data_IF_166519938637
#
_entry.id   IF_166519938637
#
_cell.length_a   1.000
_cell.length_b   1.000
_cell.length_c   1.000
_cell.angle_alpha   90.00
_cell.angle_beta   90.00
_cell.angle_gamma   90.00
#
_symmetry.space_group_name_H-M   'P 1'
#
loop_
_entity.id
_entity.type
_entity.pdbx_description
1 polymer ?
#
# COMPACT_ATOMS: atom_id res chain seq x y z
N UNK A 1 -8.24 -21.49 -13.67
CA UNK A 1 -6.98 -21.00 -12.59
C UNK A 1 -7.20 -19.72 -12.31
N UNK A 2 -7.00 -19.46 -11.04
CA UNK A 2 -6.83 -18.51 -10.35
C UNK A 2 -5.61 -17.57 -10.44
N UNK A 3 -5.70 -16.22 -10.85
CA UNK A 3 -4.29 -15.40 -11.19
C UNK A 3 -3.53 -15.93 -9.58
N UNK A 4 -2.06 -15.76 -9.99
CA UNK A 4 -1.34 -15.78 -8.96
C UNK A 4 -1.64 -14.69 -7.81
N UNK A 5 -1.67 -14.70 -7.05
CA UNK A 5 -1.37 -13.54 -6.21
C UNK A 5 -0.74 -12.37 -5.83
N UNK A 6 -0.98 -11.05 -6.61
CA UNK A 6 0.08 -9.76 -6.55
C UNK A 6 0.84 -9.89 -5.89
N UNK A 7 2.12 -9.81 -5.79
CA UNK A 7 3.43 -9.63 -5.05
C UNK A 7 4.21 -8.19 -5.30
N UNK A 8 3.78 -6.96 -3.79
CA UNK A 8 4.27 -5.80 -4.41
C UNK A 8 5.84 -5.66 -4.59
N UNK A 9 6.13 -4.78 -5.73
CA UNK A 9 7.62 -4.44 -6.15
C UNK A 9 8.26 -3.97 -5.10
N UNK A 10 9.31 -4.81 -4.15
CA UNK A 10 10.22 -3.64 -3.23
C UNK A 10 9.37 -3.25 -2.24
N UNK A 11 8.61 -4.11 -1.89
CA UNK A 11 8.00 -3.87 -0.59
C UNK A 11 8.25 -3.53 0.74
N UNK A 12 9.55 -3.94 1.53
CA UNK A 12 10.21 -4.06 2.37
C UNK A 12 11.54 -2.54 2.14
N UNK A 13 11.68 -2.34 1.16
CA UNK A 13 12.56 -1.62 0.45
C UNK A 13 11.91 -0.11 1.07
N UNK A 14 10.64 0.14 0.03
CA UNK A 14 9.43 1.02 0.57
C UNK A 14 8.96 1.27 1.64
N UNK A 15 8.43 0.33 2.93
CA UNK A 15 8.04 0.72 4.29
C UNK A 15 9.29 0.80 4.67
N UNK A 16 10.85 0.34 4.50
CA UNK A 16 11.77 0.85 5.47
C UNK A 16 11.73 2.52 5.30
N UNK A 17 11.90 2.70 3.63
CA UNK A 17 12.08 3.93 3.17
C UNK A 17 11.13 5.19 3.82
N UNK A 18 10.05 4.69 3.50
CA UNK A 18 8.81 5.73 4.38
C UNK A 18 8.36 6.17 5.79
N UNK A 19 8.92 4.58 6.36
CA UNK A 19 9.08 4.34 7.78
C UNK A 19 8.14 5.03 8.13
N UNK A 20 6.21 4.39 8.01
CA UNK A 20 5.31 5.05 8.66
C UNK A 20 4.73 4.84 10.12
N UNK A 21 4.46 5.12 10.58
CA UNK A 21 4.18 5.43 12.27
C UNK A 21 2.67 5.51 12.47
N UNK A 22 2.67 4.74 13.80
CA UNK A 22 1.25 5.55 14.14
C UNK A 22 0.88 6.94 14.40
N UNK A 23 -0.36 7.35 13.74
CA UNK A 23 -0.92 8.61 13.70
C UNK A 23 -0.38 9.50 12.15
N UNK A 24 0.47 9.13 11.49
CA UNK A 24 0.91 9.10 10.47
C UNK A 24 -0.10 8.98 9.06
N UNK A 25 -0.42 9.86 8.58
CA UNK A 25 -1.49 10.17 7.01
C UNK A 25 -0.35 10.23 6.16
N UNK A 26 -1.18 9.29 5.28
CA UNK A 26 0.06 8.73 4.02
C UNK A 26 -1.06 8.93 2.85
N UNK A 27 -0.57 9.34 1.52
CA UNK A 27 -0.92 9.21 0.30
C UNK A 27 -0.68 7.95 -0.34
N UNK A 28 -1.36 7.05 -1.15
CA UNK A 28 -1.18 5.96 -1.88
C UNK A 28 -1.69 6.21 -2.86
N UNK A 29 -0.53 6.77 -3.80
CA UNK A 29 -1.29 7.13 -4.84
C UNK A 29 -1.61 6.25 -6.27
N UNK A 30 -1.38 5.35 -6.25
CA UNK A 30 -1.18 4.05 -7.19
C UNK A 30 -1.81 3.13 -6.40
N UNK A 31 -2.65 2.78 -5.82
CA UNK A 31 -3.45 2.09 -4.77
C UNK A 31 -3.32 0.14 -5.72
N UNK A 32 -3.66 0.27 -6.84
CA UNK A 32 -3.29 -1.09 -7.51
C UNK A 32 -4.23 -2.26 -6.75
N UNK A 33 -3.73 -3.29 -6.32
CA UNK A 33 -3.78 -4.39 -5.62
C UNK A 33 -4.29 -4.28 -4.49
N UNK A 34 -3.29 -3.31 -3.47
CA UNK A 34 -3.57 -2.78 -2.35
C UNK A 34 -2.55 -3.23 -1.25
N UNK A 35 -1.46 -3.88 -1.74
CA UNK A 35 -0.18 -4.17 -1.12
C UNK A 35 0.36 -3.04 -0.18
N UNK A 36 0.79 -2.32 -1.10
CA UNK A 36 2.02 -1.06 0.31
C UNK A 36 0.68 -0.49 0.70
N UNK A 37 -0.32 -0.28 0.55
CA UNK A 37 -1.73 0.45 1.28
C UNK A 37 -1.21 -0.28 2.86
N UNK A 38 -1.96 -1.72 2.78
CA UNK A 38 -2.19 -2.48 3.29
C UNK A 38 -0.91 -2.70 4.94
N UNK A 39 0.45 -2.69 3.84
CA UNK A 39 1.67 -2.43 5.07
C UNK A 39 2.02 -1.21 5.83
N UNK A 40 1.71 -0.42 5.28
CA UNK A 40 1.48 0.86 5.64
C UNK A 40 0.38 1.23 6.86
N UNK A 41 -0.61 0.66 6.81
CA UNK A 41 -2.02 0.12 7.18
C UNK A 41 -1.59 -0.48 8.76
N UNK A 42 -1.05 -1.40 8.98
CA UNK A 42 -0.29 -2.30 9.61
C UNK A 42 0.79 -1.77 10.46
N UNK A 43 1.29 -0.42 10.31
CA UNK A 43 2.32 0.58 11.11
C UNK A 43 1.38 0.94 12.22
N UNK A 44 0.16 1.09 11.81
CA UNK A 44 -0.66 2.53 12.42
C UNK A 44 -0.72 3.47 11.41
N UNK A 45 -0.72 3.78 10.50
CA UNK A 45 -0.64 5.03 9.78
C UNK A 45 -2.14 4.92 9.07
N UNK A 46 -2.77 5.97 9.07
CA UNK A 46 -4.29 6.45 8.27
C UNK A 46 -3.68 6.30 6.59
N UNK A 47 -4.47 5.92 5.66
CA UNK A 47 -3.76 5.77 4.08
C UNK A 47 -4.95 6.38 3.48
N UNK A 48 -5.27 7.71 2.44
CA UNK A 48 -5.81 7.51 1.23
C UNK A 48 -5.09 7.54 0.33
N UNK A 49 -5.88 6.32 -0.51
CA UNK A 49 -5.61 5.42 -1.29
C UNK A 49 -6.32 5.95 -2.86
N UNK A 50 -5.77 6.29 -3.73
CA UNK A 50 -5.90 6.40 -5.23
C UNK A 50 -5.62 5.14 -6.06
N UNK A 51 -6.58 5.11 -7.48
CA UNK A 51 -6.34 4.39 -8.56
C UNK A 51 -7.62 5.10 -9.07
N UNK A 52 -7.00 5.29 -10.64
CA UNK A 52 -7.87 5.27 -11.96
C UNK A 52 -8.86 4.26 -12.09
N UNK A 53 -8.46 3.43 -11.98
CA UNK A 53 -9.16 1.97 -12.55
C UNK A 53 -10.05 2.04 -11.63
N UNK A 54 -11.54 1.72 -11.67
CA UNK A 54 -12.90 1.60 -11.07
C UNK A 54 -12.93 0.46 -9.93
N UNK A 55 -11.58 -0.77 -10.94
CA UNK A 55 -11.99 -1.94 -10.48
C UNK A 55 -10.83 -2.50 -9.38
N UNK A 56 -9.78 -1.49 -9.02
CA UNK A 56 -8.42 -1.41 -8.12
C UNK A 56 -9.46 -1.94 -6.43
#
# INVERSE_FOLDING_TARGET
>A
MTPAPHIPVLLNEVIAALNPRPGDVVIDATFGAGGYTRAILDSGATVHAFDRDPDA
#
